data_IF_107500319412
#
_entry.id   IF_107500319412
#
_cell.length_a   1.000
_cell.length_b   1.000
_cell.length_c   1.000
_cell.angle_alpha   90.00
_cell.angle_beta   90.00
_cell.angle_gamma   90.00
#
_symmetry.space_group_name_H-M   'P 1'
#
loop_
_entity.id
_entity.type
_entity.pdbx_description
1 polymer ?
#
# COMPACT_ATOMS: atom_id res chain seq x y z
N UNK A 1 -16.80 -7.06 23.26
CA UNK A 1 -15.71 -7.12 22.70
C UNK A 1 -15.84 -5.90 21.60
N UNK A 2 -13.85 -5.47 22.02
CA UNK A 2 -13.54 -4.20 21.01
C UNK A 2 -13.34 -5.11 19.72
N UNK A 3 -14.71 -3.79 18.65
CA UNK A 3 -14.43 -4.19 17.28
C UNK A 3 -13.58 -3.15 17.03
N UNK A 4 -13.58 -3.79 15.17
CA UNK A 4 -12.22 -2.87 14.63
C UNK A 4 -12.32 -1.41 14.38
N UNK A 5 -13.77 -0.79 14.30
CA UNK A 5 -14.70 0.18 13.91
C UNK A 5 -14.43 1.45 15.37
N UNK A 6 -14.64 0.38 16.43
CA UNK A 6 -14.40 1.17 18.01
C UNK A 6 -12.97 1.42 18.12
N UNK A 7 -12.05 0.78 17.67
CA UNK A 7 -10.56 1.34 17.47
C UNK A 7 -10.30 2.47 16.88
N UNK A 8 -10.62 2.82 15.58
CA UNK A 8 -11.03 3.54 14.95
C UNK A 8 -11.64 5.02 15.11
N UNK A 9 -12.45 5.22 15.86
CA UNK A 9 -13.57 5.70 16.14
C UNK A 9 -13.34 6.55 18.11
N UNK A 10 -13.50 7.67 17.80
CA UNK A 10 -13.48 8.25 19.90
C UNK A 10 -13.79 9.82 19.20
N UNK A 11 -13.25 9.78 20.70
CA UNK A 11 -13.24 11.63 21.17
C UNK A 11 -12.05 12.57 20.84
N UNK A 12 -11.25 11.84 20.49
CA UNK A 12 -9.78 11.80 19.27
C UNK A 12 -10.01 11.41 18.34
N UNK A 13 -9.18 12.79 16.98
CA UNK A 13 -9.06 12.07 16.09
C UNK A 13 -8.20 10.91 15.60
N UNK A 14 -9.04 10.00 14.73
CA UNK A 14 -7.93 9.14 14.05
C UNK A 14 -6.48 10.13 13.49
N UNK A 15 -5.56 9.73 13.53
CA UNK A 15 -4.26 10.42 12.74
C UNK A 15 -3.58 9.29 12.05
N UNK A 16 -3.52 9.81 10.69
CA UNK A 16 -2.08 9.16 9.53
C UNK A 16 -1.25 9.78 9.16
N UNK A 17 -0.05 9.53 9.66
CA UNK A 17 1.41 10.32 9.14
C UNK A 17 1.83 9.55 7.78
N UNK A 18 2.43 10.35 7.09
CA UNK A 18 2.84 9.73 5.85
C UNK A 18 3.58 10.73 5.08
N UNK A 19 4.32 10.73 3.94
CA UNK A 19 4.72 11.52 3.25
C UNK A 19 3.77 12.10 2.36
N UNK A 20 3.98 12.95 1.90
CA UNK A 20 3.29 14.20 0.92
C UNK A 20 2.85 13.71 0.04
N UNK A 21 3.26 12.33 -0.95
CA UNK A 21 2.66 11.78 -1.45
C UNK A 21 1.73 10.16 -1.46
N UNK A 22 1.48 9.38 -2.33
CA UNK A 22 0.37 8.68 -2.10
C UNK A 22 0.60 7.33 -1.79
N UNK A 23 2.00 6.84 -2.10
CA UNK A 23 2.32 5.62 -1.75
C UNK A 23 1.83 4.50 -1.06
N UNK A 24 2.95 4.00 -0.33
CA UNK A 24 1.81 2.49 0.41
C UNK A 24 0.69 2.96 1.68
N UNK A 25 0.51 4.44 1.65
CA UNK A 25 -0.86 4.70 2.73
C UNK A 25 -1.71 5.35 2.29
N UNK A 26 -1.55 5.41 0.72
CA UNK A 26 -2.90 5.56 0.20
C UNK A 26 -4.13 4.67 0.02
N UNK A 27 -3.55 3.31 0.05
CA UNK A 27 -5.01 2.08 0.07
C UNK A 27 -5.29 2.60 1.53
N UNK A 28 -5.02 2.77 2.85
CA UNK A 28 -5.21 3.06 3.82
C UNK A 28 -6.65 4.33 3.97
N UNK A 29 -5.86 5.70 3.16
CA UNK A 29 -6.67 6.73 2.96
C UNK A 29 -7.92 6.11 2.22
N UNK A 30 -8.14 5.56 0.92
CA UNK A 30 -9.17 5.10 0.12
C UNK A 30 -9.93 4.41 1.27
N UNK A 31 -9.37 3.29 1.91
CA UNK A 31 -10.44 2.50 3.43
C UNK A 31 -10.98 3.34 4.04
N UNK A 32 -10.32 4.20 4.41
CA UNK A 32 -11.05 5.53 5.44
C UNK A 32 -11.73 5.92 5.08
N UNK A 33 -11.81 6.44 3.74
CA UNK A 33 -12.93 7.29 3.11
C UNK A 33 -14.01 6.40 2.51
N UNK A 34 -13.54 5.09 2.15
CA UNK A 34 -14.97 4.43 1.71
C UNK A 34 -15.70 3.63 3.08
N UNK A 35 -15.51 3.49 4.12
CA UNK A 35 -15.49 3.06 5.51
C UNK A 35 -16.63 4.28 6.23
N UNK A 36 -16.09 5.57 5.72
CA UNK A 36 -16.35 6.84 5.75
C UNK A 36 -16.03 7.10 7.53
N UNK A 37 -15.02 6.93 7.58
CA UNK A 37 -14.09 6.95 8.66
C UNK A 37 -13.24 7.94 8.82
N UNK A 38 -13.74 9.19 9.86
CA UNK A 38 -13.13 10.54 10.13
C UNK A 38 -11.56 10.08 10.41
N UNK A 39 -10.28 10.85 9.86
CA UNK A 39 -9.43 11.27 10.15
C UNK A 39 -8.28 12.44 9.54
N UNK A 40 -7.12 12.55 10.72
CA UNK A 40 -6.37 13.70 10.00
C UNK A 40 -5.52 12.94 9.13
N UNK A 41 -5.09 13.13 8.04
CA UNK A 41 -4.05 13.25 7.03
C UNK A 41 -3.13 13.57 7.59
N UNK A 42 -2.23 13.49 8.41
CA UNK A 42 -0.55 14.17 8.53
C UNK A 42 0.22 13.83 7.87
N UNK A 43 0.29 15.16 6.56
CA UNK A 43 1.77 15.08 5.66
C UNK A 43 2.69 15.46 5.95
N UNK A 44 3.85 14.47 5.96
CA UNK A 44 5.48 14.79 6.38
C UNK A 44 5.95 15.37 4.94
N UNK A 45 6.56 16.48 5.36
CA UNK A 45 7.44 16.73 3.87
C UNK A 45 8.64 16.20 4.12
N UNK A 46 9.42 15.76 2.60
CA UNK A 46 10.66 14.78 2.65
C UNK A 46 11.92 15.57 3.68
N UNK A 47 11.62 17.00 3.19
CA UNK A 47 13.08 17.46 4.58
C UNK A 47 13.36 17.53 5.98
N UNK A 48 11.48 17.54 5.97
CA UNK A 48 11.56 17.26 7.61
C UNK A 48 11.70 15.83 7.90
N UNK A 49 11.76 14.92 7.19
CA UNK A 49 11.86 13.30 7.58
C UNK A 49 13.10 12.90 8.68
N UNK A 50 14.12 13.63 8.17
CA UNK A 50 15.36 13.45 9.22
C UNK A 50 15.26 13.76 10.82
N UNK A 51 14.32 14.86 11.06
CA UNK A 51 14.10 15.14 12.27
C UNK A 51 12.95 14.83 12.62
N UNK A 52 11.74 14.29 12.04
CA UNK A 52 10.50 12.88 12.35
C UNK A 52 10.83 11.73 12.51
N UNK A 53 11.73 11.11 12.35
CA UNK A 53 12.43 9.51 12.14
C UNK A 53 12.87 9.19 13.56
N UNK A 54 13.44 9.97 14.19
CA UNK A 54 13.60 9.37 15.56
C UNK A 54 12.62 9.33 16.33
N UNK A 55 11.11 10.40 16.33
CA UNK A 55 9.71 10.29 16.86
C UNK A 55 8.92 9.22 16.47
N UNK A 56 8.95 8.45 15.50
CA UNK A 56 8.34 7.52 14.88
C UNK A 56 8.60 5.73 15.80
N UNK A 57 7.45 5.20 16.16
CA UNK A 57 8.29 4.29 16.54
C UNK A 57 9.36 3.23 16.17
N UNK A 58 9.56 2.92 15.20
CA UNK A 58 10.18 1.69 14.39
C UNK A 58 11.08 2.60 13.28
N UNK A 59 11.24 4.22 13.55
CA UNK A 59 11.91 5.14 12.19
C UNK A 59 11.85 4.92 10.65
N UNK A 60 10.18 4.38 10.24
CA UNK A 60 9.86 4.10 9.01
C UNK A 60 8.10 5.04 9.53
N UNK A 61 7.36 5.29 8.07
CA UNK A 61 6.34 5.91 8.37
C UNK A 61 5.35 4.46 7.23
N UNK A 62 4.42 4.76 6.83
CA UNK A 62 3.28 5.35 7.69
C UNK A 62 3.42 4.70 9.09
N UNK A 63 2.63 5.90 10.39
CA UNK A 63 1.88 5.99 11.12
C UNK A 63 0.50 6.03 11.60
N UNK A 64 0.12 5.14 12.72
CA UNK A 64 -1.50 5.58 12.64
C UNK A 64 -1.58 5.47 14.03
N UNK A 65 -1.97 6.74 14.27
CA UNK A 65 -2.57 7.18 15.85
C UNK A 65 -3.98 6.56 16.45
N UNK A 66 -4.18 5.81 16.69
CA UNK A 66 -5.54 5.52 17.44
C UNK A 66 -6.58 6.72 18.17
N UNK A 67 -7.75 6.87 18.31
CA UNK A 67 -8.17 7.54 19.25
C UNK A 67 -7.76 7.62 20.67
N UNK A 68 -7.50 6.32 20.97
CA UNK A 68 -6.98 5.81 22.51
C UNK A 68 -5.56 5.80 22.12
N UNK A 69 -4.83 6.51 21.71
CA UNK A 69 -3.37 6.87 21.72
C UNK A 69 -2.39 5.75 21.17
N UNK A 70 -2.31 4.70 21.03
CA UNK A 70 -1.86 3.36 20.25
C UNK A 70 -1.44 3.96 19.28
N UNK A 71 0.02 3.50 18.62
CA UNK A 71 0.41 3.84 17.25
C UNK A 71 0.57 2.68 16.44
N UNK A 72 -0.04 2.03 15.67
CA UNK A 72 -0.56 1.06 14.62
C UNK A 72 0.98 1.47 13.75
N UNK A 73 1.68 0.45 13.53
CA UNK A 73 2.51 0.08 12.52
C UNK A 73 2.31 -0.42 11.33
N UNK A 74 2.69 -0.41 9.85
CA UNK A 74 2.78 -1.38 9.17
C UNK A 74 1.23 -1.01 7.95
N UNK A 75 1.37 -0.37 6.60
CA UNK A 75 0.61 0.10 6.00
C UNK A 75 -0.48 -1.15 5.63
N UNK A 76 -0.34 -1.97 5.64
CA UNK A 76 -1.04 -3.14 5.25
C UNK A 76 -1.70 -4.21 6.48
N UNK A 77 -1.18 -3.70 7.80
CA UNK A 77 -2.03 -3.86 9.25
C UNK A 77 -2.69 -3.22 9.29
N UNK A 78 -3.02 -2.02 8.92
CA UNK A 78 -3.85 -0.49 8.92
C UNK A 78 -4.92 -0.64 8.13
N UNK A 79 -4.53 -1.70 6.55
CA UNK A 79 -5.47 -1.27 5.76
C UNK A 79 -6.31 -2.65 6.08
N UNK A 80 -5.88 -3.68 6.69
CA UNK A 80 -6.73 -4.71 6.96
C UNK A 80 -7.77 -4.52 8.60
N UNK A 81 -7.46 -3.56 9.28
CA UNK A 81 -7.88 -2.85 10.32
C UNK A 81 -9.22 -2.11 10.00
N UNK A 82 -8.90 -1.51 8.92
CA UNK A 82 -10.03 -0.61 8.21
C UNK A 82 -11.13 -1.22 7.73
N UNK A 83 -10.37 -2.02 7.08
CA UNK A 83 -11.10 -3.08 5.83
C UNK A 83 -11.97 -3.68 6.78
N UNK A 84 -11.83 -4.45 7.92
CA UNK A 84 -12.54 -4.91 9.14
C UNK A 84 -13.29 -3.74 9.38
N UNK A 85 -13.31 -2.44 9.76
CA UNK A 85 -14.41 -1.72 10.68
C UNK A 85 -15.03 -0.75 9.46
N UNK A 86 -15.41 -1.73 8.38
CA UNK A 86 -16.47 -1.36 7.21
C UNK A 86 -17.58 -1.98 7.80
N UNK A 87 -18.42 -0.72 8.05
CA UNK A 87 -19.93 -1.43 8.69
C UNK A 87 -20.77 -2.44 7.73
N UNK A 88 -20.26 -1.87 6.39
CA UNK A 88 -21.08 -2.64 5.35
C UNK A 88 -20.11 -4.54 5.00
N UNK A 89 -19.19 -4.18 5.81
CA UNK A 89 -18.50 -5.80 5.64
C UNK A 89 -18.19 -6.25 4.58
N UNK A 90 -17.89 -5.19 3.68
CA UNK A 90 -17.68 -5.26 2.39
C UNK A 90 -16.13 -5.76 2.09
N UNK A 91 -15.42 -4.22 2.05
CA UNK A 91 -14.05 -4.11 2.39
C UNK A 91 -13.34 -5.19 3.03
N UNK A 92 -13.52 -5.97 4.06
CA UNK A 92 -12.98 -7.27 4.53
C UNK A 92 -13.52 -8.16 5.27
N UNK A 93 -15.05 -8.81 4.61
CA UNK A 93 -16.07 -9.13 5.08
C UNK A 93 -15.16 -10.64 6.17
N UNK A 94 -16.28 -10.74 7.41
CA UNK A 94 -15.54 -11.91 8.05
C UNK A 94 -15.62 -13.00 7.68
N UNK A 95 -16.38 -13.57 6.66
CA UNK A 95 -16.41 -15.08 5.90
C UNK A 95 -14.48 -15.26 5.30
N UNK A 96 -14.88 -16.61 5.80
CA UNK A 96 -13.02 -17.01 5.85
C UNK A 96 -12.85 -17.22 4.22
N UNK A 97 -13.98 -17.67 3.68
CA UNK A 97 -13.61 -17.98 2.43
C UNK A 97 -13.44 -17.05 1.40
N UNK A 98 -13.86 -15.94 1.64
CA UNK A 98 -14.11 -14.31 1.20
C UNK A 98 -12.30 -13.65 1.33
N UNK A 99 -12.14 -13.94 2.60
CA UNK A 99 -10.64 -13.21 2.95
C UNK A 99 -9.35 -13.91 2.25
N UNK A 100 -10.07 -15.45 2.83
CA UNK A 100 -9.05 -15.97 1.42
C UNK A 100 -8.42 -15.95 0.62
N UNK A 101 -9.60 -14.94 -0.13
CA UNK A 101 -9.58 -14.61 -2.02
C UNK A 101 -8.77 -13.37 -1.66
N UNK A 102 -9.15 -12.04 -1.32
CA UNK A 102 -8.87 -10.59 -0.59
C UNK A 102 -7.23 -11.31 -0.27
N UNK A 103 -7.07 -12.16 0.82
CA UNK A 103 -5.22 -12.65 0.64
C UNK A 103 -4.50 -13.14 -0.07
N UNK A 104 -5.00 -13.94 -1.04
CA UNK A 104 -4.84 -14.31 -1.95
C UNK A 104 -4.24 -12.81 -2.92
N UNK A 105 -4.91 -11.77 -3.09
CA UNK A 105 -5.16 -10.95 -3.98
C UNK A 105 -3.88 -10.51 -3.39
N UNK A 106 -3.86 -9.68 -1.95
CA UNK A 106 -3.41 -9.03 -1.29
C UNK A 106 -1.21 -9.61 -1.58
N UNK A 107 -1.64 -10.79 -1.76
CA UNK A 107 -0.35 -11.53 -1.78
C UNK A 107 -0.13 -11.16 -3.36
N UNK A 108 -0.44 -11.32 -4.20
CA UNK A 108 0.04 -11.21 -5.60
C UNK A 108 0.11 -9.72 -6.10
N UNK A 109 -0.50 -8.92 -5.13
CA UNK A 109 0.29 -7.49 -5.00
C UNK A 109 1.71 -7.28 -4.61
N UNK A 110 1.69 -8.00 -3.33
CA UNK A 110 2.63 -7.87 -2.69
C UNK A 110 4.08 -8.53 -3.83
N UNK A 111 3.76 -9.01 -5.05
CA UNK A 111 4.40 -10.05 -6.20
C UNK A 111 4.66 -8.85 -6.31
N UNK A 112 4.00 -8.23 -7.02
CA UNK A 112 4.02 -7.15 -7.97
C UNK A 112 4.97 -6.02 -7.75
N UNK A 113 4.82 -5.71 -6.08
CA UNK A 113 5.57 -4.33 -5.41
C UNK A 113 7.20 -5.36 -5.48
N UNK A 114 7.49 -6.42 -4.85
CA UNK A 114 8.49 -7.30 -5.43
C UNK A 114 9.39 -7.06 -5.92
N UNK A 115 8.50 -7.32 -7.18
CA UNK A 115 9.09 -7.33 -8.72
C UNK A 115 9.48 -5.94 -9.19
N UNK A 116 8.76 -4.64 -8.81
CA UNK A 116 8.93 -3.72 -9.22
C UNK A 116 9.89 -3.00 -8.31
N UNK A 117 10.17 -3.42 -7.40
CA UNK A 117 10.81 -2.66 -5.72
C UNK A 117 12.48 -2.33 -6.65
N UNK A 118 13.09 -3.47 -7.06
CA UNK A 118 14.72 -2.81 -8.11
C UNK A 118 14.69 -1.73 -9.09
N UNK A 119 13.34 -1.88 -9.81
CA UNK A 119 13.44 -0.67 -11.01
C UNK A 119 13.03 0.69 -10.08
N UNK A 120 12.55 0.45 -8.58
CA UNK A 120 12.53 1.82 -7.76
C UNK A 120 13.92 2.60 -7.25
N UNK A 121 14.41 1.21 -6.14
CA UNK A 121 15.96 0.97 -5.17
C UNK A 121 16.57 1.16 -5.74
N UNK A 122 16.94 0.61 -7.20
CA UNK A 122 18.39 0.39 -7.52
C UNK A 122 18.91 2.10 -7.83
N UNK A 123 17.85 3.39 -8.11
CA UNK A 123 18.21 4.34 -8.71
C UNK A 123 18.74 5.56 -7.02
N UNK A 124 17.69 5.04 -5.85
CA UNK A 124 17.67 5.68 -4.73
C UNK A 124 18.36 5.15 -3.78
N UNK A 125 19.29 3.72 -3.89
CA UNK A 125 19.74 3.00 -2.98
C UNK A 125 20.63 2.25 -3.41
N UNK A 126 21.58 2.36 -4.29
CA UNK A 126 22.48 1.54 -4.99
C UNK A 126 22.98 0.69 -4.47
N UNK A 127 23.68 0.91 -3.34
CA UNK A 127 24.58 -0.05 -2.34
C UNK A 127 23.91 -0.81 -2.03
N UNK A 128 21.99 -1.16 -1.48
CA UNK A 128 21.51 -1.70 -1.36
C UNK A 128 22.30 -3.50 -2.90
N UNK A 129 22.19 -2.81 -3.50
CA UNK A 129 22.39 -3.93 -4.80
C UNK A 129 23.59 -4.01 -5.39
N UNK A 130 24.34 -3.77 -4.03
CA UNK A 130 25.96 -3.43 -4.77
C UNK A 130 26.92 -3.05 -5.21
N UNK A 131 26.23 -1.86 -5.74
CA UNK A 131 26.91 -0.68 -6.42
C UNK A 131 27.38 0.72 -5.75
N UNK A 132 28.22 1.39 -5.74
CA UNK A 132 28.63 2.80 -4.65
C UNK A 132 27.62 3.80 -4.52
N UNK A 133 27.07 4.06 -3.16
CA UNK A 133 26.32 4.68 -2.54
C UNK A 133 26.23 6.55 -3.24
N UNK A 134 27.25 6.90 -3.77
CA UNK A 134 27.31 7.91 -4.43
C UNK A 134 27.00 7.21 -6.33
N UNK A 135 26.78 6.34 -6.63
CA UNK A 135 26.21 5.80 -8.03
C UNK A 135 25.47 7.14 -8.76
N UNK A 136 26.31 7.26 -9.95
CA UNK A 136 25.90 8.60 -10.46
C UNK A 136 26.39 8.36 -12.09
N UNK A 137 26.01 8.92 -12.95
CA UNK A 137 26.26 9.25 -14.64
C UNK A 137 25.42 8.10 -15.17
N UNK A 138 26.29 8.49 -17.00
CA UNK A 138 25.66 7.33 -17.51
C UNK A 138 25.31 5.94 -17.68
N UNK A 139 26.37 5.35 -16.63
CA UNK A 139 26.27 4.11 -16.37
C UNK A 139 24.92 3.51 -15.84
N UNK A 140 24.58 4.18 -14.68
CA UNK A 140 23.72 4.51 -13.64
C UNK A 140 23.08 4.60 -14.57
N UNK A 141 22.33 5.58 -15.21
CA UNK A 141 20.99 6.03 -15.89
C UNK A 141 21.21 4.74 -17.21
N UNK A 142 21.84 3.77 -17.60
CA UNK A 142 21.73 3.08 -18.34
C UNK A 142 21.04 1.60 -17.86
N UNK A 143 21.88 1.28 -16.49
CA UNK A 143 21.63 0.02 -15.81
C UNK A 143 20.11 0.24 -15.08
N UNK A 144 19.66 1.24 -14.89
CA UNK A 144 18.37 1.67 -13.87
C UNK A 144 17.49 1.68 -15.16
N UNK A 145 17.31 2.09 -16.55
CA UNK A 145 16.87 2.07 -17.48
C UNK A 145 16.62 0.44 -18.02
N UNK A 146 17.52 -0.36 -17.71
CA UNK A 146 17.49 -1.56 -18.43
C UNK A 146 16.43 -2.61 -17.38
N UNK A 147 16.87 -2.15 -16.08
CA UNK A 147 15.77 -3.14 -15.23
C UNK A 147 14.36 -2.19 -15.31
N UNK A 148 13.91 -0.91 -15.40
CA UNK A 148 12.67 -0.58 -15.79
C UNK A 148 11.87 -1.33 -17.11
N UNK A 149 12.94 -1.00 -17.95
CA UNK A 149 12.33 -1.78 -19.51
C UNK A 149 12.59 -3.33 -19.26
N UNK A 150 12.86 -4.03 -18.94
CA UNK A 150 12.92 -5.36 -18.53
C UNK A 150 11.32 -6.09 -17.51
N UNK A 151 11.27 -4.93 -16.65
CA UNK A 151 9.94 -4.64 -15.71
C UNK A 151 9.16 -4.99 -16.60
N UNK A 152 9.01 -3.64 -17.27
CA UNK A 152 7.70 -3.34 -17.99
C UNK A 152 7.44 -4.29 -19.63
N UNK A 153 8.55 -4.95 -20.28
CA UNK A 153 8.25 -5.74 -21.52
C UNK A 153 7.51 -7.26 -20.47
N UNK A 154 8.13 -7.50 -19.41
CA UNK A 154 8.22 -8.98 -18.59
C UNK A 154 7.23 -9.32 -17.77
N UNK A 155 7.35 -8.54 -16.82
CA UNK A 155 7.21 -8.49 -15.53
C UNK A 155 5.50 -8.08 -15.33
N UNK A 156 5.57 -6.67 -15.83
CA UNK A 156 4.38 -5.73 -15.45
C UNK A 156 3.43 -6.48 -16.33
N UNK A 157 3.56 -6.48 -18.04
CA UNK A 157 1.85 -7.65 -18.44
C UNK A 157 1.61 -8.67 -18.12
N UNK A 158 2.66 -9.54 -17.21
CA UNK A 158 2.67 -10.84 -16.98
C UNK A 158 1.23 -10.37 -15.32
N UNK A 159 1.51 -9.97 -14.58
CA UNK A 159 0.94 -9.02 -13.54
C UNK A 159 -0.44 -8.54 -14.00
N UNK A 160 -0.43 -7.95 -15.11
CA UNK A 160 -1.63 -7.28 -15.74
C UNK A 160 -2.73 -8.21 -16.18
N UNK A 161 -1.94 -9.81 -16.73
CA UNK A 161 -2.80 -10.57 -17.24
C UNK A 161 -3.22 -11.12 -15.95
N UNK A 162 -2.73 -11.31 -14.82
CA UNK A 162 -3.38 -12.50 -13.65
C UNK A 162 -4.35 -11.65 -13.23
N UNK A 163 -4.53 -10.15 -13.18
CA UNK A 163 -5.46 -9.49 -12.57
C UNK A 163 -6.86 -8.91 -13.65
N UNK A 164 -6.24 -9.48 -14.69
CA UNK A 164 -7.65 -9.27 -16.10
C UNK A 164 -7.92 -10.49 -15.64
N UNK A 165 -7.22 -11.72 -15.76
CA UNK A 165 -8.22 -13.28 -15.42
C UNK A 165 -9.18 -13.33 -14.20
N UNK A 166 -8.57 -12.25 -12.83
CA UNK A 166 -9.34 -12.70 -11.57
C UNK A 166 -10.78 -11.44 -12.26
N UNK A 167 -10.69 -10.41 -12.49
CA UNK A 167 -11.87 -9.77 -13.41
C UNK A 167 -12.68 -10.34 -14.04
N UNK A 168 -12.34 -11.04 -14.97
CA UNK A 168 -13.30 -11.96 -15.90
C UNK A 168 -13.66 -13.45 -15.09
N UNK A 169 -13.09 -13.85 -14.40
CA UNK A 169 -14.02 -14.98 -13.31
C UNK A 169 -14.25 -14.51 -12.48
N UNK A 170 -14.80 -13.14 -12.05
CA UNK A 170 -15.19 -12.57 -11.31
C UNK A 170 -16.32 -11.69 -11.99
N UNK A 171 -16.70 -12.21 -13.61
CA UNK A 171 -18.00 -11.54 -13.96
C UNK A 171 -17.51 -9.48 -14.29
N UNK A 172 -16.48 -10.01 -14.50
CA UNK A 172 -16.24 -8.05 -15.17
C UNK A 172 -16.56 -7.24 -13.64
N UNK A 173 -16.37 -7.74 -12.68
CA UNK A 173 -16.53 -6.86 -11.39
C UNK A 173 -15.41 -6.53 -10.66
N UNK A 174 -14.99 -6.66 -9.82
CA UNK A 174 -13.64 -6.30 -8.82
C UNK A 174 -13.11 -7.89 -9.24
N UNK A 175 -11.47 -7.97 -8.17
CA UNK A 175 -10.44 -8.38 -8.20
C UNK A 175 -10.87 -9.91 -7.26
N UNK A 176 -11.81 -9.51 -6.31
CA UNK A 176 -12.12 -10.81 -5.48
C UNK A 176 -13.89 -11.01 -5.76
N UNK A 177 -14.60 -10.55 -6.84
CA UNK A 177 -16.18 -10.85 -6.65
C UNK A 177 -16.50 -9.29 -7.36
N UNK A 178 -17.86 -8.92 -6.56
CA UNK A 178 -18.94 -8.40 -7.20
C UNK A 178 -18.72 -7.11 -6.35
N UNK A 179 -18.45 -6.63 -4.87
CA UNK A 179 -17.87 -5.60 -3.99
C UNK A 179 -16.05 -5.48 -4.19
N UNK A 180 -16.62 -4.19 -4.12
CA UNK A 180 -14.54 -3.49 -3.83
C UNK A 180 -14.00 -3.84 -1.90
N UNK A 181 -13.46 -4.46 -2.49
CA UNK A 181 -12.60 -4.57 -1.11
C UNK A 181 -11.18 -4.02 -1.34
N UNK A 182 -10.10 -4.36 -0.16
CA UNK A 182 -9.13 -3.84 0.47
C UNK A 182 -7.93 -4.16 -0.79
N UNK A 183 -8.32 -5.65 -1.38
CA UNK A 183 -7.33 -6.21 -2.69
C UNK A 183 -7.30 -5.10 -4.07
N UNK A 184 -8.34 -4.47 -4.28
CA UNK A 184 -8.90 -3.15 -5.21
C UNK A 184 -8.08 -1.91 -4.94
N UNK A 185 -8.42 -1.53 -3.60
CA UNK A 185 -7.57 -0.90 -3.47
C UNK A 185 -5.88 -0.44 -3.02
N UNK A 186 -5.59 -1.14 -3.08
CA UNK A 186 -4.21 -2.07 -2.98
C UNK A 186 -3.24 -2.05 -4.32
N UNK A 187 -4.19 -2.76 -5.14
CA UNK A 187 -4.11 -3.02 -6.25
C UNK A 187 -4.64 -1.97 -7.68
N UNK A 188 -4.94 -1.00 -7.03
CA UNK A 188 -5.20 0.23 -7.83
C UNK A 188 -4.17 1.16 -7.69
N UNK A 189 -3.90 1.32 -6.23
CA UNK A 189 -2.99 2.30 -5.96
C UNK A 189 -1.33 1.67 -6.79
N UNK A 190 -0.81 0.55 -6.15
CA UNK A 190 0.23 -0.12 -7.04
C UNK A 190 0.18 0.21 -8.14
N UNK A 191 -1.03 -0.27 -9.78
CA UNK A 191 -0.54 -0.03 -10.59
C UNK A 191 -1.00 1.38 -11.20
N UNK A 192 -1.41 2.26 -10.40
CA UNK A 192 -1.05 4.01 -10.57
C UNK A 192 0.31 4.48 -9.93
N UNK A 193 0.99 3.71 -9.12
CA UNK A 193 2.37 3.76 -8.77
C UNK A 193 3.27 3.85 -9.85
N UNK A 194 3.01 2.51 -10.37
CA UNK A 194 4.18 2.23 -11.97
C UNK A 194 3.47 2.75 -13.10
N UNK A 195 2.38 3.35 -13.22
CA UNK A 195 2.14 3.74 -14.56
C UNK A 195 1.96 5.37 -14.35
N UNK A 196 2.70 6.16 -13.90
CA UNK A 196 2.61 7.86 -13.61
C UNK A 196 2.14 8.93 -14.96
#
# INVERSE_FOLDING_TARGET
MTSARSLLTGSTPLKLEYFNIEGVAEPVRLALSVASIPFDDVRIPFDEWQSKKPTTKHGVLPEMTLPGGEIVTDSMAMLRLVGEADEEGKLYPSDVAKRVKIEQVLGLVGDLTRAWSPSLYLSMRPGRFGYPADWSGEEKDKVVKAVREAFMSEDFPRFMGYFEELVKENGDGFLTGEDLTIADLSAFQQVRFILP
#
